data_IF_470769715551
#
_entry.id   IF_470769715551
#
_cell.length_a   1.000
_cell.length_b   1.000
_cell.length_c   1.000
_cell.angle_alpha   90.00
_cell.angle_beta   90.00
_cell.angle_gamma   90.00
#
_symmetry.space_group_name_H-M   'P 1'
#
loop_
_entity.id
_entity.type
_entity.pdbx_description
1 polymer ?
#
# COMPACT_ATOMS: atom_id res chain seq x y z
N UNK A 1 0.60 -23.46 13.53
CA UNK A 1 0.48 -22.27 13.73
C UNK A 1 2.02 -21.78 13.44
N UNK A 2 3.07 -22.28 13.79
CA UNK A 2 4.21 -21.85 13.12
C UNK A 2 4.70 -21.89 11.83
N UNK A 3 3.91 -22.71 11.25
CA UNK A 3 4.50 -23.02 9.05
C UNK A 3 3.32 -21.40 8.63
N UNK A 4 2.48 -21.41 9.05
CA UNK A 4 1.72 -20.05 8.91
C UNK A 4 2.81 -18.53 9.07
N UNK A 5 3.51 -18.51 10.32
CA UNK A 5 3.67 -17.34 10.94
C UNK A 5 5.15 -17.28 10.07
N UNK A 6 5.92 -18.57 9.95
CA UNK A 6 7.24 -18.32 9.12
C UNK A 6 6.70 -17.92 7.69
N UNK A 7 5.77 -18.45 7.29
CA UNK A 7 5.43 -18.00 5.65
C UNK A 7 4.82 -16.65 5.70
N UNK A 8 4.48 -16.00 6.61
CA UNK A 8 3.79 -14.03 6.96
C UNK A 8 5.12 -13.79 6.67
N UNK A 9 6.51 -14.53 7.83
CA UNK A 9 7.68 -13.47 7.94
C UNK A 9 8.46 -13.59 6.40
N UNK A 10 8.25 -14.27 6.69
CA UNK A 10 9.37 -14.70 5.00
C UNK A 10 8.46 -14.01 3.74
N UNK A 11 7.35 -13.68 3.66
CA UNK A 11 6.92 -13.17 3.04
C UNK A 11 7.04 -11.61 2.70
N UNK A 12 6.99 -11.16 4.29
CA UNK A 12 7.17 -9.80 4.70
C UNK A 12 9.08 -9.68 4.06
N UNK A 13 9.73 -10.52 4.21
CA UNK A 13 11.73 -10.05 4.01
C UNK A 13 11.79 -10.18 2.58
N UNK A 14 10.87 -11.22 1.90
CA UNK A 14 11.06 -11.16 0.31
C UNK A 14 10.60 -9.75 -0.12
N UNK A 15 9.50 -9.24 0.19
CA UNK A 15 8.39 -7.98 -0.11
C UNK A 15 9.58 -7.22 -0.20
N UNK A 16 10.62 -6.93 1.36
CA UNK A 16 11.38 -5.53 1.97
C UNK A 16 12.19 -6.15 0.81
N UNK A 17 13.47 -7.21 0.89
CA UNK A 17 14.44 -7.33 0.09
C UNK A 17 14.07 -6.76 -1.60
N UNK A 18 12.50 -7.10 -1.86
CA UNK A 18 12.53 -6.98 -3.32
C UNK A 18 12.76 -5.35 -3.86
N UNK A 19 11.70 -4.87 -2.90
CA UNK A 19 11.30 -3.28 -3.18
C UNK A 19 12.64 -2.90 -3.07
N UNK A 20 13.56 -2.93 -1.77
CA UNK A 20 15.21 -2.68 -1.61
C UNK A 20 16.16 -2.71 -2.85
N UNK A 21 15.89 -3.79 -3.44
CA UNK A 21 16.90 -4.01 -4.54
C UNK A 21 16.24 -3.19 -6.14
N UNK A 22 14.79 -2.85 -6.08
CA UNK A 22 13.98 -2.52 -7.19
C UNK A 22 13.56 -0.99 -6.54
N UNK A 23 14.46 -0.03 -6.16
CA UNK A 23 14.18 1.20 -5.79
C UNK A 23 12.66 2.10 -6.92
N UNK A 24 13.03 1.80 -8.08
CA UNK A 24 11.94 2.48 -8.96
C UNK A 24 10.71 1.55 -8.89
N UNK A 25 10.63 0.48 -8.63
CA UNK A 25 9.47 -0.47 -8.90
C UNK A 25 8.54 -0.18 -7.47
N UNK A 26 9.64 0.72 -6.30
CA UNK A 26 8.94 0.59 -4.90
C UNK A 26 8.35 1.96 -4.91
N UNK A 27 8.90 3.37 -5.83
CA UNK A 27 8.56 4.77 -5.88
C UNK A 27 7.49 4.70 -6.46
N UNK A 28 7.31 4.15 -7.35
CA UNK A 28 5.49 3.65 -8.24
C UNK A 28 4.69 3.31 -7.72
N UNK A 29 4.70 1.90 -6.42
CA UNK A 29 3.79 1.03 -5.75
C UNK A 29 3.65 2.54 -4.34
N UNK A 30 4.02 2.92 -4.05
CA UNK A 30 4.16 4.07 -2.82
C UNK A 30 3.19 5.38 -3.62
N UNK A 31 3.48 5.11 -4.85
CA UNK A 31 2.79 6.93 -5.31
C UNK A 31 1.67 5.94 -5.96
N UNK A 32 1.32 4.89 -6.29
CA UNK A 32 -0.05 4.61 -6.64
C UNK A 32 -1.04 4.43 -5.01
N UNK A 33 -0.37 3.96 -3.76
CA UNK A 33 -1.04 3.69 -2.83
C UNK A 33 -1.49 5.19 -1.71
N UNK A 34 -0.37 6.09 -2.27
CA UNK A 34 -1.09 7.77 -1.84
C UNK A 34 -1.90 8.00 -2.83
N UNK A 35 -2.01 8.35 -4.29
CA UNK A 35 -2.60 8.68 -5.24
C UNK A 35 -3.98 7.79 -4.78
N UNK A 36 -4.22 6.73 -4.57
CA UNK A 36 -5.46 5.95 -3.82
C UNK A 36 -6.27 6.32 -2.89
N UNK A 37 -5.12 7.25 -1.51
CA UNK A 37 -5.45 7.36 -0.63
C UNK A 37 -6.07 9.01 -0.93
N UNK A 38 -5.03 9.67 -1.51
CA UNK A 38 -6.00 10.86 -1.98
C UNK A 38 -7.23 11.09 -2.98
N UNK A 39 -7.28 10.34 -3.54
CA UNK A 39 -8.99 9.93 -4.55
C UNK A 39 -9.86 9.71 -3.46
N UNK A 40 -9.30 8.39 -2.89
CA UNK A 40 -10.99 8.25 -1.21
C UNK A 40 -10.75 9.35 -0.67
N UNK A 41 -9.83 10.12 -0.46
CA UNK A 41 -10.25 11.32 0.74
C UNK A 41 -11.25 12.55 -0.62
N UNK A 42 -10.79 12.64 -1.86
CA UNK A 42 -11.67 13.40 -2.24
C UNK A 42 -13.05 12.90 -2.59
N UNK A 43 -13.20 11.75 -3.03
CA UNK A 43 -14.26 10.80 -3.16
C UNK A 43 -15.17 11.00 -1.56
N UNK A 44 -14.76 10.97 -0.54
CA UNK A 44 -15.14 11.36 1.00
C UNK A 44 -15.63 12.76 0.86
N UNK A 45 -14.69 13.46 0.45
CA UNK A 45 -15.15 15.10 0.48
C UNK A 45 -16.18 15.04 -0.23
N UNK A 46 -15.98 15.06 -1.55
CA UNK A 46 -17.42 15.36 -2.55
C UNK A 46 -18.49 14.50 -1.78
N UNK A 47 -19.04 13.39 -1.28
CA UNK A 47 -19.90 12.43 -0.57
C UNK A 47 -20.30 13.99 0.53
N UNK A 48 -19.80 14.30 1.30
CA UNK A 48 -19.66 14.80 2.67
C UNK A 48 -20.71 16.51 1.82
N UNK A 49 -20.05 16.88 1.40
CA UNK A 49 -20.11 18.14 0.64
C UNK A 49 -21.54 18.28 -0.14
N UNK A 50 -22.26 16.98 -0.49
CA UNK A 50 -23.38 16.62 -1.36
C UNK A 50 -24.80 16.39 -0.22
N UNK A 51 -24.21 15.98 0.89
CA UNK A 51 -24.85 15.83 2.45
C UNK A 51 -25.25 17.24 2.68
N UNK A 52 -24.55 18.27 2.93
CA UNK A 52 -24.94 19.62 2.89
C UNK A 52 -25.81 20.47 1.98
#
# INVERSE_FOLDING_TARGET
MQVKKVAIYAGIAFTAFYLLTRPTDAAEVIRGAMDSVVNAADSLASFFARLT
#
